data_IF_597012815825
#
_entry.id   IF_597012815825
#
_cell.length_a   1.000
_cell.length_b   1.000
_cell.length_c   1.000
_cell.angle_alpha   90.00
_cell.angle_beta   90.00
_cell.angle_gamma   90.00
#
_symmetry.space_group_name_H-M   'P 1'
#
loop_
_entity.id
_entity.type
_entity.pdbx_description
1 polymer ?
#
# COMPACT_ATOMS: atom_id res chain seq x y z
N UNK A 1 1.15 9.16 -8.94
CA UNK A 1 1.09 9.09 -7.90
C UNK A 1 0.97 10.45 -7.02
N UNK A 2 -0.22 10.76 -6.34
CA UNK A 2 0.12 11.73 -6.05
C UNK A 2 1.54 11.99 -4.89
N UNK A 3 2.30 12.39 -5.33
CA UNK A 3 3.14 13.16 -4.37
C UNK A 3 2.59 13.32 -3.07
N UNK A 4 3.11 13.01 -1.99
CA UNK A 4 2.57 13.23 -0.44
C UNK A 4 2.67 14.63 -0.68
N UNK A 5 1.98 14.93 -0.11
CA UNK A 5 1.78 16.51 -0.13
C UNK A 5 3.11 16.99 1.06
N UNK A 6 3.91 18.03 0.63
CA UNK A 6 5.20 17.51 1.07
C UNK A 6 5.21 18.48 2.90
N UNK A 7 4.11 19.52 2.80
CA UNK A 7 3.89 19.72 4.19
C UNK A 7 3.56 18.43 5.30
N UNK A 8 3.27 17.27 4.99
CA UNK A 8 3.09 16.40 5.76
C UNK A 8 4.64 15.70 6.35
N UNK A 9 5.59 15.67 5.17
CA UNK A 9 6.72 14.86 5.76
C UNK A 9 7.23 15.95 6.41
N UNK A 10 8.12 15.53 7.78
CA UNK A 10 8.97 16.05 8.58
C UNK A 10 10.34 16.00 7.69
N UNK A 11 10.45 17.29 8.05
CA UNK A 11 12.32 17.16 7.85
C UNK A 11 12.99 16.56 9.59
N UNK A 12 13.98 16.01 9.02
CA UNK A 12 14.70 14.94 9.84
C UNK A 12 16.00 15.77 9.97
N UNK A 13 16.50 16.28 11.25
CA UNK A 13 17.91 16.17 11.49
C UNK A 13 18.84 15.44 11.34
N UNK A 14 20.14 16.03 11.04
CA UNK A 14 21.52 14.86 10.68
C UNK A 14 21.40 13.93 11.99
N UNK A 15 21.03 14.52 13.06
CA UNK A 15 21.25 13.03 14.28
C UNK A 15 19.95 12.10 14.21
N UNK A 16 18.68 12.53 13.79
CA UNK A 16 17.77 11.81 13.00
C UNK A 16 17.53 11.32 12.06
N UNK A 17 18.35 11.17 11.06
CA UNK A 17 18.06 10.04 9.34
C UNK A 17 19.52 9.60 9.62
N UNK A 18 18.93 8.49 8.98
CA UNK A 18 19.64 7.28 8.75
C UNK A 18 20.48 7.39 7.53
N UNK A 19 21.66 7.50 7.36
CA UNK A 19 22.59 7.92 5.89
C UNK A 19 22.70 6.34 5.77
N UNK A 20 23.45 6.26 4.58
CA UNK A 20 23.95 5.20 4.07
C UNK A 20 25.30 4.90 4.19
N UNK A 21 25.94 4.36 5.51
CA UNK A 21 27.01 4.57 6.10
C UNK A 21 27.84 2.48 6.65
N UNK A 22 28.28 1.55 5.88
CA UNK A 22 28.60 0.14 6.63
C UNK A 22 29.53 0.34 7.66
N UNK A 23 30.20 1.02 7.73
CA UNK A 23 31.32 1.05 8.77
C UNK A 23 30.41 1.31 10.42
N UNK A 24 30.08 2.54 10.11
CA UNK A 24 29.24 2.73 10.90
C UNK A 24 27.94 1.56 11.33
N UNK A 25 27.68 0.80 10.80
CA UNK A 25 26.05 -0.23 10.71
C UNK A 25 27.08 -1.38 11.48
N UNK A 26 28.71 -1.75 11.02
CA UNK A 26 29.69 -2.60 11.63
C UNK A 26 29.69 -2.00 13.07
N UNK A 27 30.17 -0.84 13.33
CA UNK A 27 30.22 -0.47 14.60
C UNK A 27 29.24 -0.63 15.02
N UNK A 28 27.64 -0.31 15.03
CA UNK A 28 26.57 -0.20 15.69
C UNK A 28 26.12 -2.07 16.19
N UNK A 29 26.58 -2.67 15.12
CA UNK A 29 26.34 -4.34 15.65
C UNK A 29 27.44 -4.93 16.59
N UNK A 30 28.55 -4.04 16.26
CA UNK A 30 29.66 -4.48 17.39
C UNK A 30 29.28 -4.14 18.62
N UNK A 31 28.75 -2.79 18.95
CA UNK A 31 28.79 -2.71 20.12
C UNK A 31 27.79 -3.11 20.83
N UNK A 32 26.57 -3.32 19.96
CA UNK A 32 25.47 -4.12 20.35
C UNK A 32 25.89 -5.71 20.56
N UNK A 33 27.53 -6.15 20.32
CA UNK A 33 27.95 -7.61 20.87
C UNK A 33 27.52 -8.55 19.56
N UNK A 34 27.44 -8.05 18.51
CA UNK A 34 27.37 -9.29 17.09
C UNK A 34 28.14 -9.42 16.63
N UNK A 35 29.08 -10.09 16.76
CA UNK A 35 30.38 -10.41 16.60
C UNK A 35 30.59 -11.64 15.51
N UNK A 36 31.35 -11.90 14.26
CA UNK A 36 32.15 -12.69 13.89
C UNK A 36 33.03 -13.65 14.81
N UNK A 37 32.51 -14.42 15.92
CA UNK A 37 33.79 -14.84 16.73
C UNK A 37 34.38 -16.69 16.19
N UNK A 38 33.79 -16.60 14.80
CA UNK A 38 34.43 -18.15 14.05
C UNK A 38 34.77 -17.52 13.05
N UNK A 39 35.30 -16.73 12.82
CA UNK A 39 35.77 -15.54 11.36
C UNK A 39 35.59 -16.48 9.93
N UNK A 40 34.16 -17.10 10.05
CA UNK A 40 33.48 -17.39 8.75
C UNK A 40 32.94 -16.33 7.97
N UNK A 41 32.98 -14.78 8.45
CA UNK A 41 32.61 -13.68 7.88
C UNK A 41 31.24 -13.00 8.13
N UNK A 42 30.55 -13.81 8.79
CA UNK A 42 29.15 -13.57 9.66
C UNK A 42 29.25 -14.24 10.95
N UNK A 43 28.62 -12.55 11.32
CA UNK A 43 28.59 -12.10 12.71
C UNK A 43 27.36 -13.29 13.36
N UNK A 44 27.48 -13.78 14.55
CA UNK A 44 26.47 -14.62 15.66
C UNK A 44 25.88 -13.35 16.50
N UNK A 45 24.26 -14.29 16.86
CA UNK A 45 23.63 -14.30 17.83
C UNK A 45 23.64 -15.49 18.58
N UNK A 46 23.74 -15.53 19.96
CA UNK A 46 24.12 -16.85 20.61
C UNK A 46 24.51 -17.71 20.08
N UNK A 47 25.70 -17.19 19.49
CA UNK A 47 26.73 -18.47 19.15
C UNK A 47 26.19 -18.99 17.91
N UNK A 48 25.36 -18.40 17.02
CA UNK A 48 24.69 -18.63 15.57
C UNK A 48 24.72 -17.68 14.76
N UNK A 49 24.98 -18.39 13.34
CA UNK A 49 25.27 -17.07 12.57
C UNK A 49 23.57 -16.52 12.21
N UNK A 50 23.97 -15.04 11.88
CA UNK A 50 22.75 -14.03 11.85
C UNK A 50 22.44 -14.36 9.79
N UNK A 51 21.34 -15.32 9.83
CA UNK A 51 20.95 -15.15 8.57
C UNK A 51 19.30 -15.37 8.57
N UNK A 52 19.35 -14.05 7.73
CA UNK A 52 18.27 -13.78 7.90
C UNK A 52 17.24 -14.63 6.64
N UNK A 53 15.90 -14.60 6.82
CA UNK A 53 14.96 -14.72 5.34
C UNK A 53 14.29 -13.92 5.11
N UNK A 54 14.25 -13.47 3.60
CA UNK A 54 14.42 -12.90 2.78
C UNK A 54 13.04 -13.48 1.87
N UNK A 55 11.77 -12.42 1.96
CA UNK A 55 10.83 -12.94 0.92
C UNK A 55 11.25 -11.81 -0.19
N UNK A 56 10.73 -12.76 -1.65
CA UNK A 56 10.75 -11.78 -2.62
C UNK A 56 9.34 -12.46 -3.39
N UNK A 57 8.58 -10.96 -3.76
CA UNK A 57 7.47 -10.85 -4.00
C UNK A 57 7.35 -11.32 -5.70
N UNK A 58 6.48 -12.45 -5.78
CA UNK A 58 6.91 -12.46 -7.15
C UNK A 58 6.07 -12.20 -8.33
N UNK A 59 5.23 -11.17 -7.93
CA UNK A 59 4.59 -9.84 -8.61
C UNK A 59 4.83 -8.41 -8.53
N UNK A 60 6.23 -8.61 -8.15
CA UNK A 60 6.75 -7.09 -7.84
C UNK A 60 8.14 -7.20 -9.04
N UNK A 61 8.32 -6.11 -9.52
CA UNK A 61 9.23 -6.16 -10.52
C UNK A 61 10.78 -5.43 -9.60
N UNK A 62 10.27 -4.91 -8.73
CA UNK A 62 11.31 -4.20 -7.76
C UNK A 62 11.79 -5.07 -6.59
N UNK A 63 11.33 -6.10 -6.27
CA UNK A 63 11.52 -6.94 -5.10
C UNK A 63 12.85 -7.82 -5.14
N UNK A 64 12.67 -8.29 -6.62
CA UNK A 64 14.22 -9.18 -7.03
C UNK A 64 15.31 -8.22 -7.29
N UNK A 65 15.66 -6.97 -8.06
CA UNK A 65 17.03 -6.19 -7.86
C UNK A 65 16.84 -5.32 -6.52
N UNK A 66 16.10 -5.59 -5.64
CA UNK A 66 16.37 -4.52 -4.24
C UNK A 66 17.15 -5.66 -3.54
N UNK A 67 16.32 -6.71 -3.69
CA UNK A 67 16.98 -7.94 -2.78
C UNK A 67 18.62 -8.39 -2.56
N UNK A 68 18.93 -8.08 -4.08
CA UNK A 68 20.45 -8.55 -5.04
C UNK A 68 21.22 -7.17 -3.93
N UNK A 69 20.77 -5.83 -4.01
CA UNK A 69 21.52 -4.73 -3.62
C UNK A 69 21.86 -5.09 -1.97
N UNK A 70 20.67 -5.57 -0.91
CA UNK A 70 20.37 -5.45 0.37
C UNK A 70 20.99 -6.79 0.76
N UNK A 71 21.08 -7.86 0.25
CA UNK A 71 21.97 -9.06 0.49
C UNK A 71 23.30 -8.77 0.20
N UNK A 72 23.94 -7.55 -0.96
CA UNK A 72 24.84 -7.22 -1.08
C UNK A 72 25.71 -6.48 0.60
N UNK A 73 24.43 -5.73 0.41
CA UNK A 73 24.92 -4.50 2.01
C UNK A 73 24.75 -5.35 3.46
N UNK A 74 23.79 -6.23 3.77
CA UNK A 74 24.07 -6.89 4.49
C UNK A 74 25.14 -7.88 4.77
N UNK A 75 25.84 -8.24 3.77
CA UNK A 75 26.85 -9.23 3.46
C UNK A 75 28.02 -8.65 4.12
N UNK A 76 27.94 -6.91 3.35
CA UNK A 76 29.41 -6.34 3.92
C UNK A 76 29.16 -6.23 5.79
N UNK A 77 28.38 -6.52 5.80
CA UNK A 77 28.10 -6.01 7.62
C UNK A 77 27.99 -7.33 8.49
N UNK A 78 28.29 -8.27 7.84
CA UNK A 78 28.59 -9.91 8.14
C UNK A 78 27.22 -10.34 8.67
N UNK A 79 25.62 -10.30 7.81
CA UNK A 79 24.52 -10.47 8.00
C UNK A 79 24.11 -11.68 6.77
N UNK A 80 24.45 -12.77 6.94
CA UNK A 80 23.76 -13.66 5.29
C UNK A 80 22.28 -13.25 5.43
N UNK A 81 21.77 -13.76 4.23
CA UNK A 81 20.47 -13.70 3.96
C UNK A 81 20.05 -15.09 2.97
N UNK A 82 19.07 -15.55 3.26
CA UNK A 82 18.26 -16.90 2.52
C UNK A 82 16.76 -16.62 1.71
N UNK A 83 16.67 -17.21 0.67
CA UNK A 83 15.54 -16.48 -0.17
C UNK A 83 14.22 -17.50 -0.14
N UNK A 84 13.54 -17.18 -0.40
CA UNK A 84 11.94 -17.71 -0.34
C UNK A 84 10.99 -16.87 -1.50
N UNK A 85 10.40 -17.75 -2.21
CA UNK A 85 9.62 -16.52 -3.32
C UNK A 85 7.84 -16.96 -2.53
N UNK A 86 7.26 -15.49 -2.61
CA UNK A 86 6.34 -15.65 -2.34
C UNK A 86 5.18 -15.26 -3.17
N UNK A 87 4.00 -15.37 -3.43
CA UNK A 87 2.77 -14.02 -3.88
C UNK A 87 2.43 -13.60 -3.49
N UNK A 88 1.26 -12.34 -3.11
CA UNK A 88 1.12 -11.28 -2.49
C UNK A 88 0.42 -12.14 -1.40
N UNK A 89 -1.11 -13.31 -1.32
CA UNK A 89 -1.75 -13.88 -0.47
C UNK A 89 -0.69 -14.72 -0.01
N UNK A 90 0.12 -15.61 -0.54
CA UNK A 90 0.94 -16.45 0.27
C UNK A 90 1.63 -15.55 1.59
N UNK A 91 2.50 -14.38 0.97
CA UNK A 91 3.41 -13.25 1.84
C UNK A 91 2.67 -12.84 2.83
N UNK A 92 1.08 -12.64 2.64
CA UNK A 92 0.55 -12.25 4.10
C UNK A 92 0.57 -13.53 4.67
N UNK A 93 -0.18 -14.37 4.61
CA UNK A 93 0.11 -15.51 5.13
C UNK A 93 1.60 -16.12 5.82
N UNK A 94 2.30 -15.96 4.96
CA UNK A 94 4.07 -16.05 5.85
C UNK A 94 4.04 -15.07 6.62
N UNK A 95 3.86 -14.16 6.57
CA UNK A 95 4.11 -12.70 7.76
C UNK A 95 3.31 -12.86 8.81
N UNK A 96 2.37 -13.64 8.74
CA UNK A 96 1.16 -13.95 10.12
C UNK A 96 1.92 -14.99 10.47
N UNK A 97 2.76 -15.72 9.67
CA UNK A 97 3.18 -17.15 10.88
C UNK A 97 4.47 -16.52 11.45
N UNK A 98 4.90 -15.38 11.04
CA UNK A 98 6.81 -15.51 11.27
C UNK A 98 7.80 -16.09 9.99
N UNK A 99 7.19 -16.26 9.30
CA UNK A 99 7.85 -17.16 8.56
C UNK A 99 8.80 -16.78 7.41
N UNK A 100 9.10 -15.72 7.84
CA UNK A 100 9.80 -14.40 6.93
C UNK A 100 10.77 -13.69 8.13
N UNK A 101 12.18 -12.61 7.45
CA UNK A 101 12.47 -11.70 8.52
C UNK A 101 12.46 -10.47 7.94
N UNK A 102 12.82 -10.46 6.33
CA UNK A 102 12.95 -9.57 5.61
C UNK A 102 12.14 -9.74 4.05
N UNK A 103 11.29 -8.64 3.84
CA UNK A 103 10.58 -8.51 2.29
C UNK A 103 10.61 -6.79 1.98
N UNK A 104 10.21 -6.60 0.85
CA UNK A 104 10.17 -5.37 0.26
C UNK A 104 8.66 -5.04 -0.30
N UNK A 105 7.80 -4.42 0.54
CA UNK A 105 6.79 -3.64 0.12
C UNK A 105 6.42 -2.34 -0.38
N UNK A 106 5.43 -1.79 -1.15
CA UNK A 106 5.19 -0.50 -1.75
C UNK A 106 3.77 0.07 -1.31
N UNK A 107 4.00 0.81 -1.05
CA UNK A 107 3.12 1.30 -0.79
C UNK A 107 2.78 3.18 -1.77
N UNK A 108 1.14 3.40 -1.87
CA UNK A 108 0.82 4.54 -2.48
C UNK A 108 0.30 5.50 -1.35
N UNK A 109 0.84 6.86 -1.71
CA UNK A 109 0.65 7.64 -1.05
C UNK A 109 -0.94 8.45 -0.98
N UNK A 110 -1.36 8.81 -0.32
CA UNK A 110 -2.40 9.41 -0.12
C UNK A 110 -2.09 11.29 0.08
N UNK A 111 -2.96 11.98 -0.65
CA UNK A 111 -3.16 13.54 -0.40
C UNK A 111 -3.02 13.89 1.08
N UNK A 112 -3.94 13.31 1.70
CA UNK A 112 -4.08 13.02 3.36
C UNK A 112 -3.30 11.99 4.14
N UNK A 113 -2.54 11.64 4.67
CA UNK A 113 -2.04 10.45 5.23
C UNK A 113 -2.71 9.78 5.98
N UNK A 114 -3.67 10.48 6.43
CA UNK A 114 -4.61 9.34 8.05
C UNK A 114 -4.78 7.95 7.29
N UNK A 115 -5.44 7.22 5.95
CA UNK A 115 -5.40 6.23 5.54
C UNK A 115 -3.80 5.81 5.56
N UNK A 116 -3.04 6.02 5.61
CA UNK A 116 -1.82 5.37 5.59
C UNK A 116 -1.08 5.46 6.97
N UNK A 117 -1.49 6.17 7.67
CA UNK A 117 -1.13 6.24 9.15
C UNK A 117 -1.85 5.43 9.89
N UNK A 118 -3.11 5.33 9.68
CA UNK A 118 -3.92 4.13 9.99
C UNK A 118 -3.85 2.66 10.10
N UNK A 119 -2.81 2.59 9.23
CA UNK A 119 -2.21 0.66 8.91
C UNK A 119 -1.04 0.33 9.84
N UNK A 120 -0.94 1.58 10.64
CA UNK A 120 0.35 1.19 11.38
C UNK A 120 0.16 1.34 13.20
N UNK A 121 -1.53 1.25 13.50
CA UNK A 121 -1.55 1.27 14.57
C UNK A 121 -1.52 -0.12 15.29
N UNK A 122 -1.37 -0.04 16.73
CA UNK A 122 -1.37 -0.89 17.60
C UNK A 122 -2.73 -2.09 16.92
N UNK A 123 -3.65 -1.89 16.92
CA UNK A 123 -4.93 -2.26 16.86
C UNK A 123 -5.22 -3.16 15.36
N UNK A 124 -3.90 -2.57 14.02
CA UNK A 124 -3.79 -3.31 12.78
C UNK A 124 -3.11 -4.39 12.79
N UNK A 125 -2.08 -4.61 14.05
CA UNK A 125 -1.59 -6.01 13.72
C UNK A 125 -2.39 -7.15 14.46
N UNK A 126 -2.36 -8.08 13.45
CA UNK A 126 -3.41 -9.38 13.79
C UNK A 126 -2.99 -9.72 15.10
N UNK A 127 -3.85 -10.24 15.87
CA UNK A 127 -4.47 -11.12 16.90
C UNK A 127 -4.48 -12.72 16.66
N UNK A 128 -3.99 -12.91 15.26
CA UNK A 128 -4.61 -14.35 14.88
C UNK A 128 -3.53 -14.70 13.88
N UNK A 129 -3.00 -15.54 14.30
CA UNK A 129 -1.40 -15.92 13.58
C UNK A 129 -2.49 -17.19 12.72
N UNK A 130 -3.97 -17.09 12.51
CA UNK A 130 -4.24 -18.02 10.89
C UNK A 130 -5.42 -17.02 10.08
N UNK A 131 -5.31 -15.40 10.97
CA UNK A 131 -5.93 -14.70 10.19
C UNK A 131 -5.28 -13.07 10.07
N UNK A 132 -4.86 -12.99 8.68
CA UNK A 132 -4.34 -12.16 8.68
C UNK A 132 -4.77 -10.86 8.23
N UNK A 133 -5.51 -11.46 7.02
CA UNK A 133 -6.27 -10.54 5.75
C UNK A 133 -7.01 -9.07 6.70
N UNK A 134 -7.09 -8.81 7.60
CA UNK A 134 -7.93 -7.71 8.32
C UNK A 134 -7.07 -6.85 8.80
N UNK A 135 -5.58 -6.85 8.93
CA UNK A 135 -4.56 -6.16 9.19
C UNK A 135 -3.58 -5.64 8.76
N UNK A 136 -3.28 -4.68 8.92
CA UNK A 136 -2.45 -3.86 7.89
C UNK A 136 -1.25 -3.77 8.15
N UNK A 137 -1.08 -4.00 9.56
CA UNK A 137 0.59 -3.93 9.94
C UNK A 137 1.14 -4.69 10.17
N UNK A 138 1.75 -4.83 8.64
CA UNK A 138 2.92 -5.27 8.31
C UNK A 138 3.98 -5.39 8.76
N UNK A 139 4.63 -4.40 10.14
CA UNK A 139 5.93 -4.26 10.34
C UNK A 139 6.02 -5.17 12.24
N UNK A 140 4.70 -5.17 12.74
CA UNK A 140 4.28 -5.91 13.92
C UNK A 140 5.01 -5.08 15.06
N UNK A 141 4.90 -3.24 14.65
CA UNK A 141 5.27 -2.76 15.56
C UNK A 141 4.03 -1.66 16.52
N UNK A 142 4.12 -2.10 17.59
CA UNK A 142 3.29 -1.25 18.67
C UNK A 142 3.83 -0.36 19.13
N UNK A 143 3.49 1.05 19.15
CA UNK A 143 3.51 2.18 19.71
C UNK A 143 2.54 3.01 20.47
N UNK A 144 2.34 2.36 21.70
CA UNK A 144 1.05 3.67 22.39
C UNK A 144 0.79 4.91 22.01
N UNK A 145 2.25 5.49 21.82
CA UNK A 145 2.07 6.87 21.68
C UNK A 145 1.73 7.67 20.33
N UNK A 146 2.13 6.38 19.48
CA UNK A 146 1.76 6.41 18.03
C UNK A 146 0.46 6.48 17.79
N UNK A 147 0.01 5.53 18.42
CA UNK A 147 -1.98 5.86 18.59
C UNK A 147 -2.72 6.80 19.45
N UNK A 148 -1.90 6.64 19.91
CA UNK A 148 -2.55 8.18 21.20
C UNK A 148 -2.51 9.67 19.96
N UNK A 149 -1.02 9.70 19.19
CA UNK A 149 -1.01 11.04 18.07
C UNK A 149 -2.15 10.23 17.12
N UNK A 150 -2.18 9.81 16.59
CA UNK A 150 -3.26 9.25 15.65
C UNK A 150 -4.73 9.36 16.35
N UNK A 151 -5.20 9.43 17.51
CA UNK A 151 -6.16 9.58 18.25
C UNK A 151 -6.16 11.16 17.81
N UNK A 152 -5.17 11.81 18.30
CA UNK A 152 -5.03 13.26 18.62
C UNK A 152 -5.06 13.89 17.45
N UNK A 153 -4.55 13.55 16.07
CA UNK A 153 -4.74 14.47 14.79
C UNK A 153 -6.10 14.35 14.18
N UNK A 154 -6.49 13.20 14.48
CA UNK A 154 -7.63 13.17 13.88
C UNK A 154 -9.06 13.78 14.76
N UNK A 155 -8.76 14.56 16.02
CA UNK A 155 -9.77 15.71 16.61
C UNK A 155 -9.30 17.24 16.51
N UNK A 156 -7.75 17.54 15.77
CA UNK A 156 -7.60 18.31 15.55
C UNK A 156 -7.82 19.18 14.69
N UNK A 157 -8.40 20.34 14.52
CA UNK A 157 -8.95 20.83 13.34
C UNK A 157 -8.38 21.92 12.63
N UNK A 158 -7.29 22.48 13.62
CA UNK A 158 -5.90 23.31 13.05
C UNK A 158 -5.19 22.31 12.35
N UNK A 159 -5.05 22.73 10.85
CA UNK A 159 -4.43 22.15 9.94
C UNK A 159 -2.75 22.15 10.42
N UNK A 160 -2.17 23.31 10.79
CA UNK A 160 -0.97 23.54 11.48
C UNK A 160 -0.16 22.78 12.27
N UNK A 161 -1.28 22.49 13.11
CA UNK A 161 -1.16 21.77 14.79
C UNK A 161 -1.04 20.34 14.10
N UNK A 162 -2.11 19.97 13.52
CA UNK A 162 -2.31 18.63 13.22
C UNK A 162 -0.87 18.11 12.06
N UNK A 163 -0.62 18.71 11.10
CA UNK A 163 0.81 18.43 10.62
C UNK A 163 1.93 18.34 11.74
N UNK A 164 1.89 18.94 12.43
CA UNK A 164 2.74 19.14 13.65
C UNK A 164 2.47 17.72 14.94
N UNK A 165 1.60 17.37 15.09
CA UNK A 165 1.45 16.09 15.68
C UNK A 165 1.55 14.72 13.94
N UNK A 166 0.94 15.29 12.97
CA UNK A 166 2.04 13.80 12.08
C UNK A 166 3.06 13.85 11.63
N UNK A 167 3.77 14.92 11.95
CA UNK A 167 5.19 15.04 11.70
C UNK A 167 5.87 14.14 12.59
N UNK A 168 5.45 14.35 13.83
CA UNK A 168 5.74 13.29 15.68
C UNK A 168 5.97 11.89 15.35
N UNK A 169 4.39 11.29 14.55
CA UNK A 169 3.90 10.43 14.24
C UNK A 169 4.72 9.40 13.65
N UNK A 170 5.50 10.18 12.22
CA UNK A 170 6.33 9.59 11.44
C UNK A 170 7.85 10.34 11.94
N UNK A 171 8.07 10.83 12.59
CA UNK A 171 9.45 10.52 13.55
C UNK A 171 9.42 9.74 14.22
N UNK A 172 8.66 9.11 14.92
CA UNK A 172 8.48 8.05 15.89
C UNK A 172 8.96 6.71 14.98
N UNK A 173 7.74 7.08 13.98
CA UNK A 173 7.87 5.62 13.09
C UNK A 173 8.96 5.13 12.39
N UNK A 174 10.00 6.37 11.65
CA UNK A 174 11.28 6.35 11.19
C UNK A 174 12.05 5.64 12.46
N UNK A 175 12.12 6.59 13.23
CA UNK A 175 12.90 6.25 14.56
C UNK A 175 12.97 4.79 15.03
N UNK A 176 11.62 4.06 14.61
CA UNK A 176 11.56 2.71 15.05
C UNK A 176 12.54 1.74 14.37
N UNK A 177 12.73 2.23 12.53
CA UNK A 177 13.58 1.36 12.13
C UNK A 177 12.57 0.07 11.70
N UNK A 178 11.58 -0.02 11.72
CA UNK A 178 10.71 -1.21 11.68
C UNK A 178 10.58 -1.05 9.88
N UNK A 179 9.75 -0.07 9.55
CA UNK A 179 10.34 -0.16 8.26
C UNK A 179 11.14 0.93 7.70
N UNK A 180 12.02 0.61 6.51
CA UNK A 180 13.12 1.22 6.22
C UNK A 180 12.46 1.49 4.57
N UNK A 181 12.48 2.72 4.35
CA UNK A 181 11.84 3.32 3.30
C UNK A 181 13.03 3.71 2.01
N UNK A 182 13.42 2.39 0.86
CA UNK A 182 14.51 2.29 0.31
C UNK A 182 14.32 3.55 -0.97
N UNK A 183 13.24 3.60 -1.71
CA UNK A 183 12.78 4.64 -2.50
C UNK A 183 11.81 5.38 -2.65
N UNK A 184 11.36 6.86 -2.94
CA UNK A 184 10.02 7.32 -3.80
C UNK A 184 10.00 6.97 -5.27
N UNK A 185 9.44 6.23 -6.15
CA UNK A 185 9.09 6.16 -7.37
C UNK A 185 8.35 7.17 -7.93
N UNK A 186 8.45 7.90 -8.97
CA UNK A 186 7.42 8.42 -9.56
C UNK A 186 6.20 7.34 -10.74
N UNK A 187 5.15 7.58 -10.38
CA UNK A 187 4.29 6.98 -11.07
C UNK A 187 4.14 7.27 -12.55
N UNK A 188 4.67 6.92 -13.18
CA UNK A 188 4.76 6.54 -14.71
C UNK A 188 3.10 6.13 -15.25
N UNK A 189 2.89 7.30 -16.11
CA UNK A 189 1.62 7.00 -16.69
C UNK A 189 1.46 7.46 -18.04
N UNK A 190 0.83 6.36 -18.90
CA UNK A 190 0.75 6.86 -20.43
C UNK A 190 -0.53 6.23 -20.54
N UNK A 191 -1.45 7.12 -21.24
CA UNK A 191 -2.92 6.94 -21.84
C UNK A 191 -2.79 8.15 -23.42
N UNK A 192 -3.75 7.44 -23.89
CA UNK A 192 -4.18 8.16 -25.59
C UNK A 192 -4.88 9.06 -25.77
N UNK A 193 -4.12 10.24 -25.32
CA UNK A 193 -5.33 11.72 -25.90
C UNK A 193 -5.44 11.97 -27.04
N UNK A 194 -5.17 10.99 -28.32
CA UNK A 194 -5.52 11.10 -29.50
C UNK A 194 -7.11 10.14 -29.60
N UNK A 195 -7.49 9.67 -28.97
CA UNK A 195 -8.74 8.36 -28.78
C UNK A 195 -9.63 8.99 -27.77
N UNK A 196 -8.88 9.54 -26.56
CA UNK A 196 -10.23 9.90 -25.71
C UNK A 196 -9.57 11.44 -24.73
N UNK A 197 -10.95 11.93 -24.87
CA UNK A 197 -10.89 13.34 -23.92
C UNK A 197 -11.27 13.00 -22.46
N UNK A 198 -11.19 14.02 -21.84
CA UNK A 198 -12.08 13.67 -20.30
C UNK A 198 -11.29 13.46 -19.12
N UNK A 199 -9.82 13.16 -19.27
CA UNK A 199 -8.71 12.81 -18.65
C UNK A 199 -8.62 13.94 -17.27
N UNK A 200 -8.76 13.47 -16.28
CA UNK A 200 -9.10 14.06 -15.35
C UNK A 200 -7.57 14.18 -13.76
N UNK A 201 -6.97 15.11 -13.93
CA UNK A 201 -5.97 14.65 -12.55
C UNK A 201 -6.50 14.77 -10.97
N UNK A 202 -6.11 14.05 -10.40
CA UNK A 202 -6.59 13.82 -9.00
C UNK A 202 -5.03 13.90 -7.86
N UNK A 203 -4.93 15.18 -6.83
CA UNK A 203 -5.41 16.48 -7.25
C UNK A 203 -5.28 17.02 -8.43
N UNK A 204 -6.32 18.19 -8.70
CA UNK A 204 -6.09 18.81 -9.97
C UNK A 204 -4.31 19.29 -10.06
N UNK A 205 -3.85 19.92 -11.40
CA UNK A 205 -2.23 20.42 -11.70
C UNK A 205 -1.19 19.18 -11.26
N UNK A 206 -1.56 18.59 -10.50
CA UNK A 206 -0.03 17.57 -9.82
C UNK A 206 -0.50 16.25 -9.66
N UNK A 207 -1.43 16.08 -9.82
CA UNK A 207 -2.11 14.29 -9.73
C UNK A 207 -1.91 13.82 -10.90
N UNK A 208 -1.86 11.95 -10.78
CA UNK A 208 -2.30 11.29 -11.26
C UNK A 208 -3.76 11.51 -12.21
N UNK A 209 -3.61 11.08 -13.34
CA UNK A 209 -5.09 10.57 -14.30
C UNK A 209 -5.80 9.24 -13.97
N UNK A 210 -4.86 8.28 -14.29
CA UNK A 210 -5.25 7.06 -14.17
C UNK A 210 -5.09 6.17 -12.30
N UNK A 211 -6.10 5.68 -12.26
CA UNK A 211 -5.87 5.27 -10.77
C UNK A 211 -5.74 5.77 -9.37
N UNK A 212 -6.64 6.95 -9.39
CA UNK A 212 -6.42 8.16 -8.76
C UNK A 212 -7.08 7.81 -7.53
N UNK A 213 -7.62 8.45 -6.25
CA UNK A 213 -8.46 8.10 -5.05
C UNK A 213 -9.64 8.10 -5.65
N UNK A 214 -10.51 8.37 -6.61
CA UNK A 214 -11.67 8.72 -7.01
C UNK A 214 -11.84 8.10 -8.40
N UNK A 215 -10.54 8.15 -8.79
CA UNK A 215 -10.59 7.85 -10.49
C UNK A 215 -11.79 8.42 -11.19
N UNK A 216 -11.67 10.06 -11.30
CA UNK A 216 -12.56 10.68 -12.09
C UNK A 216 -12.51 10.51 -13.31
N UNK A 217 -11.54 10.16 -14.09
CA UNK A 217 -11.32 10.02 -15.35
C UNK A 217 -12.49 8.70 -16.26
N UNK A 218 -12.16 7.70 -15.10
CA UNK A 218 -13.10 6.70 -15.72
C UNK A 218 -14.69 7.21 -16.14
N UNK A 219 -15.33 8.21 -15.30
CA UNK A 219 -16.66 8.76 -15.61
C UNK A 219 -16.58 9.76 -16.30
N UNK A 220 -15.52 10.58 -16.27
CA UNK A 220 -15.25 11.83 -17.87
C UNK A 220 -15.05 11.51 -18.78
N UNK A 221 -14.37 10.20 -19.14
CA UNK A 221 -13.90 9.92 -20.28
C UNK A 221 -15.02 10.17 -21.83
N UNK A 222 -14.67 10.20 -22.86
CA UNK A 222 -15.08 10.95 -23.76
C UNK A 222 -14.37 10.49 -25.43
N UNK A 223 -14.72 9.84 -25.98
CA UNK A 223 -13.87 9.41 -27.31
C UNK A 223 -13.79 11.06 -28.39
N UNK A 224 -12.74 10.98 -28.80
CA UNK A 224 -12.23 11.97 -29.53
C UNK A 224 -12.76 12.20 -30.93
N UNK A 225 -13.65 12.71 -30.99
CA UNK A 225 -14.87 13.22 -32.24
C UNK A 225 -15.30 11.76 -33.34
N UNK A 226 -16.47 12.51 -33.49
CA UNK A 226 -17.09 11.99 -34.81
C UNK A 226 -16.87 10.17 -35.22
N UNK A 227 -17.94 9.41 -34.10
CA UNK A 227 -18.36 7.82 -34.33
C UNK A 227 -19.31 8.36 -35.93
N UNK A 228 -18.60 8.43 -37.27
CA UNK A 228 -19.64 8.29 -38.52
C UNK A 228 -20.65 7.32 -38.56
N UNK A 229 -21.61 8.00 -38.57
CA UNK A 229 -22.88 7.57 -38.78
C UNK A 229 -22.76 5.80 -39.27
N UNK A 230 -23.16 5.54 -38.05
CA UNK A 230 -23.38 3.79 -37.81
C UNK A 230 -24.63 3.91 -36.40
N UNK A 231 -25.95 4.14 -37.43
CA UNK A 231 -27.21 3.32 -36.45
C UNK A 231 -27.52 3.22 -35.11
N UNK A 232 -26.61 3.49 -33.88
CA UNK A 232 -26.78 3.48 -32.66
C UNK A 232 -27.63 4.04 -31.51
N UNK A 233 -28.85 3.36 -30.92
CA UNK A 233 -29.47 4.16 -30.30
C UNK A 233 -28.86 5.04 -29.05
N UNK A 234 -29.24 6.63 -29.15
CA UNK A 234 -28.63 7.55 -28.15
C UNK A 234 -28.65 6.65 -26.41
N UNK A 235 -27.93 7.49 -25.73
CA UNK A 235 -27.83 7.27 -24.14
C UNK A 235 -29.14 7.53 -23.74
N UNK A 236 -29.88 8.42 -23.67
CA UNK A 236 -31.47 8.38 -24.01
C UNK A 236 -32.53 7.31 -23.88
N UNK A 237 -32.28 6.84 -25.55
CA UNK A 237 -32.99 5.85 -25.90
C UNK A 237 -32.30 4.50 -25.22
N UNK A 238 -31.47 4.26 -24.67
CA UNK A 238 -30.38 3.36 -24.18
C UNK A 238 -30.91 2.91 -22.69
N UNK A 239 -31.37 4.55 -22.18
CA UNK A 239 -31.47 4.38 -20.67
C UNK A 239 -33.41 4.05 -20.62
N UNK A 240 -34.36 4.75 -21.59
CA UNK A 240 -35.48 4.19 -22.32
C UNK A 240 -36.08 3.07 -22.37
N UNK A 241 -34.93 2.10 -22.74
CA UNK A 241 -34.79 0.81 -23.09
C UNK A 241 -34.85 -0.24 -21.52
N UNK A 242 -33.79 0.41 -21.03
CA UNK A 242 -33.45 -0.53 -19.88
C UNK A 242 -34.70 -0.09 -19.10
N UNK A 243 -35.54 1.00 -18.55
CA UNK A 243 -36.65 1.40 -18.07
C UNK A 243 -38.05 -0.01 -18.70
N UNK A 244 -37.72 0.25 -20.03
CA UNK A 244 -39.25 -0.31 -20.20
C UNK A 244 -38.77 -2.00 -20.03
N UNK A 245 -37.43 -2.59 -20.32
CA UNK A 245 -36.59 -4.16 -19.84
C UNK A 245 -37.06 -4.29 -18.12
N UNK A 246 -37.09 -3.15 -17.46
CA UNK A 246 -37.24 -3.62 -15.85
C UNK A 246 -38.51 -3.73 -15.78
N UNK A 247 -39.48 -2.55 -16.29
CA UNK A 247 -41.25 -2.13 -16.25
C UNK A 247 -42.03 -3.95 -17.07
N UNK A 248 -41.01 -4.22 -17.50
CA UNK A 248 -41.57 -5.28 -18.55
C UNK A 248 -41.10 -6.99 -18.11
N UNK A 249 -40.27 -6.84 -17.25
CA UNK A 249 -39.59 -7.74 -16.47
C UNK A 249 -40.36 -7.99 -15.03
N UNK A 250 -40.55 -6.80 -14.61
CA UNK A 250 -41.42 -6.42 -13.32
C UNK A 250 -43.26 -6.93 -13.27
N UNK A 251 -43.54 -6.79 -14.65
CA UNK A 251 -44.62 -7.15 -15.48
C UNK A 251 -45.02 -8.39 -15.51
N UNK A 252 -44.06 -9.51 -16.04
CA UNK A 252 -43.96 -10.58 -16.66
C UNK A 252 -43.56 -11.30 -14.71
N UNK A 253 -43.33 -11.44 -14.17
CA UNK A 253 -42.17 -11.38 -12.67
C UNK A 253 -44.41 -11.13 -12.20
N UNK A 254 -44.58 -10.25 -11.93
CA UNK A 254 -45.91 -10.25 -11.46
C UNK A 254 -47.18 -11.15 -12.21
N UNK A 255 -47.37 -11.31 -13.49
CA UNK A 255 -48.19 -12.18 -14.28
C UNK A 255 -47.97 -13.96 -13.58
N UNK A 256 -46.69 -14.12 -13.47
CA UNK A 256 -46.36 -15.47 -13.00
C UNK A 256 -46.86 -15.66 -11.83
N UNK A 257 -46.25 -14.87 -10.94
CA UNK A 257 -46.91 -14.99 -9.05
C UNK A 257 -48.20 -14.82 -8.95
N UNK A 258 -49.67 -14.28 -10.08
CA UNK A 258 -50.69 -14.20 -9.82
C UNK A 258 -50.84 -15.59 -10.37
N UNK A 259 -50.25 -16.09 -11.75
CA UNK A 259 -50.85 -17.60 -11.75
C UNK A 259 -50.45 -18.66 -11.28
N UNK A 260 -49.02 -18.88 -10.15
CA UNK A 260 -49.06 -19.05 -9.26
C UNK A 260 -50.24 -19.43 -8.01
N UNK A 261 -50.78 -18.19 -7.42
CA UNK A 261 -51.83 -18.05 -6.55
C UNK A 261 -53.21 -19.03 -6.88
N UNK A 262 -53.08 -19.07 -8.71
CA UNK A 262 -54.27 -19.23 -9.49
C UNK A 262 -54.52 -21.23 -8.78
N UNK A 263 -53.23 -21.49 -9.15
CA UNK A 263 -52.56 -22.96 -9.00
C UNK A 263 -52.86 -23.81 -7.76
N UNK A 264 -52.79 -22.63 -7.00
CA UNK A 264 -52.86 -23.31 -5.33
C UNK A 264 -54.39 -23.38 -4.29
N UNK A 265 -55.36 -22.97 -5.55
CA UNK A 265 -56.90 -22.50 -5.14
C UNK A 265 -58.02 -23.29 -6.04
N UNK A 266 -57.16 -24.39 -6.33
CA UNK A 266 -57.83 -25.76 -6.93
C UNK A 266 -57.70 -26.99 -6.05
#
# INVERSE_FOLDING_TARGET
>A
STSPNPAWIPELTADEDYEFDLEKAKQILEDAGYTDSNGNGIREHDGKDIVLRYAIRTESEYSKPYAEFITGWLKDIGIDTTFSSYDDGQLIEAAGKGDFDLYVWGWTPFVDPDPLLSYFKCDQISADATDFSNYYNDTGLCDAEYDRLYAEQNKELDKAKRETIVHDMLKRFYSAASYVVLATSPDLQAYRTDRFTGWVRQPAEIGPVLFSNSSPSYTSLEPTGDGGGGGGLSTAAIATLLVVGLIGASLAVFALLRRRTSEERE
#
